data_IF_589455690646
#
_entry.id   IF_589455690646
#
_cell.length_a   1.000
_cell.length_b   1.000
_cell.length_c   1.000
_cell.angle_alpha   90.00
_cell.angle_beta   90.00
_cell.angle_gamma   90.00
#
_symmetry.space_group_name_H-M   'P 1'
#
loop_
_entity.id
_entity.type
_entity.pdbx_description
1 polymer ?
#
# COMPACT_ATOMS: atom_id res chain seq x y z
N UNK A 1 6.94 -20.03 1.04
CA UNK A 1 5.74 -19.14 0.68
C UNK A 1 4.20 -20.35 0.83
N UNK A 2 3.67 -19.78 1.49
CA UNK A 2 2.52 -20.58 2.17
C UNK A 2 1.17 -20.60 1.21
N UNK A 3 -0.04 -21.27 1.46
CA UNK A 3 -0.96 -21.18 0.59
C UNK A 3 -2.20 -21.67 1.58
N UNK A 4 -3.55 -21.54 1.32
CA UNK A 4 -4.66 -21.95 1.70
C UNK A 4 -5.91 -21.11 2.02
N UNK A 5 -6.62 -21.50 2.25
CA UNK A 5 -8.06 -21.67 2.33
C UNK A 5 -7.90 -20.61 3.90
N UNK A 6 -8.68 -19.67 4.23
CA UNK A 6 -9.40 -19.43 5.50
C UNK A 6 -10.33 -18.31 5.64
N UNK A 7 -11.21 -19.24 5.85
CA UNK A 7 -12.68 -18.75 5.76
C UNK A 7 -13.22 -19.35 4.16
N UNK A 8 -13.89 -18.15 3.35
CA UNK A 8 -14.03 -18.07 1.95
C UNK A 8 -13.02 -17.57 1.48
N UNK A 9 -12.10 -16.82 1.71
CA UNK A 9 -10.65 -16.53 1.18
C UNK A 9 -9.77 -17.58 0.61
N UNK A 10 -8.96 -17.38 -0.41
CA UNK A 10 -7.82 -17.82 -0.74
C UNK A 10 -6.87 -16.94 -0.03
N UNK A 11 -5.51 -17.59 0.83
CA UNK A 11 -4.46 -16.86 1.42
C UNK A 11 -3.12 -17.16 0.75
N UNK A 12 -2.21 -16.42 -0.01
CA UNK A 12 -1.03 -16.17 -0.20
C UNK A 12 0.12 -14.98 1.03
N UNK A 13 0.72 -16.34 1.45
CA UNK A 13 1.24 -15.59 2.64
C UNK A 13 3.00 -15.76 2.32
N UNK A 14 3.33 -14.77 2.15
CA UNK A 14 5.40 -15.07 2.01
C UNK A 14 6.27 -14.08 3.56
N UNK A 15 6.15 -15.40 4.43
CA UNK A 15 6.93 -14.82 5.92
C UNK A 15 8.30 -14.24 5.68
N UNK A 16 7.97 -13.28 6.24
CA UNK A 16 9.78 -12.53 6.24
C UNK A 16 10.41 -13.01 7.81
N UNK A 17 11.97 -12.92 7.97
CA UNK A 17 12.58 -13.16 8.85
C UNK A 17 12.47 -12.35 10.00
N UNK A 18 11.77 -10.64 10.01
CA UNK A 18 12.39 -9.68 10.99
C UNK A 18 10.51 -8.99 10.57
N UNK A 19 10.28 -9.11 9.76
CA UNK A 19 8.94 -8.41 9.41
C UNK A 19 7.38 -8.81 9.07
N UNK A 20 6.90 -7.63 9.49
CA UNK A 20 5.41 -8.25 9.14
C UNK A 20 5.70 -9.14 7.58
N UNK A 21 5.26 -10.42 7.17
CA UNK A 21 5.44 -10.53 5.74
C UNK A 21 4.16 -9.94 4.75
N UNK A 22 4.61 -10.53 3.41
CA UNK A 22 3.63 -10.13 2.49
C UNK A 22 2.86 -11.28 2.52
N UNK A 23 1.26 -10.41 2.42
CA UNK A 23 0.40 -11.48 1.90
C UNK A 23 -0.76 -11.05 1.20
N UNK A 24 -1.55 -11.63 0.55
CA UNK A 24 -2.65 -11.78 -0.41
C UNK A 24 -3.73 -12.59 -0.13
N UNK A 25 -4.88 -11.72 -0.12
CA UNK A 25 -6.13 -12.39 0.02
C UNK A 25 -6.98 -12.10 -0.87
N UNK A 26 -7.57 -13.05 -1.17
CA UNK A 26 -9.00 -13.45 -2.58
C UNK A 26 -10.18 -13.83 -1.99
N UNK A 27 -11.34 -13.32 -1.95
CA UNK A 27 -12.38 -13.46 -1.82
C UNK A 27 -13.52 -13.86 -2.81
N UNK A 28 -14.31 -14.32 -3.04
CA UNK A 28 -15.19 -15.14 -4.55
C UNK A 28 -15.74 -14.12 -4.53
N UNK A 29 -16.32 -13.23 -4.17
CA UNK A 29 -16.79 -11.77 -5.04
C UNK A 29 -15.71 -11.15 -5.60
N UNK A 30 -14.37 -11.32 -5.66
CA UNK A 30 -13.46 -10.48 -6.23
C UNK A 30 -13.08 -9.43 -5.49
N UNK A 31 -12.92 -9.51 -4.33
CA UNK A 31 -12.14 -8.47 -2.96
C UNK A 31 -11.00 -8.98 -2.90
N UNK A 32 -9.98 -8.13 -3.30
CA UNK A 32 -8.56 -8.35 -2.65
C UNK A 32 -8.14 -7.58 -1.87
N UNK A 33 -7.42 -7.95 -0.50
CA UNK A 33 -6.66 -7.09 -0.02
C UNK A 33 -5.36 -7.88 0.05
N UNK A 34 -4.52 -7.03 -0.18
CA UNK A 34 -2.66 -6.75 -0.55
C UNK A 34 -2.16 -6.03 0.48
N UNK A 35 -1.05 -6.92 1.36
CA UNK A 35 -0.39 -6.31 2.10
C UNK A 35 1.35 -6.72 2.23
N UNK A 36 1.66 -5.07 1.88
CA UNK A 36 3.05 -5.67 1.50
C UNK A 36 4.04 -5.24 2.26
N UNK A 37 5.11 -5.17 3.55
CA UNK A 37 5.79 -4.80 3.83
C UNK A 37 6.59 -3.96 3.34
N UNK A 38 6.32 -2.44 4.53
CA UNK A 38 7.12 -1.64 3.48
C UNK A 38 9.06 -1.47 4.75
N UNK A 39 9.50 -1.99 3.87
CA UNK A 39 11.27 -2.08 4.12
C UNK A 39 11.66 -0.83 4.93
N UNK A 40 12.40 -1.16 6.32
CA UNK A 40 12.82 0.30 6.96
C UNK A 40 13.92 0.86 5.86
N UNK A 41 14.31 1.95 6.46
CA UNK A 41 15.49 2.72 5.25
C UNK A 41 16.77 2.22 6.09
N UNK A 42 17.43 2.04 4.59
CA UNK A 42 18.67 1.39 5.36
C UNK A 42 19.79 1.93 5.76
N UNK A 43 19.48 3.30 5.88
CA UNK A 43 20.33 3.81 7.08
C UNK A 43 19.58 5.38 7.94
N UNK A 44 20.17 4.63 9.27
CA UNK A 44 18.75 5.78 10.65
C UNK A 44 18.97 4.96 11.71
N UNK A 45 19.56 5.63 12.95
CA UNK A 45 19.51 5.00 14.45
C UNK A 45 18.64 4.97 14.98
N UNK A 46 17.37 3.85 14.29
CA UNK A 46 16.15 3.03 14.92
C UNK A 46 14.94 3.91 14.81
N UNK A 47 15.29 4.91 13.78
CA UNK A 47 13.69 5.51 13.82
C UNK A 47 12.97 5.40 12.68
N UNK A 48 11.69 4.96 12.69
CA UNK A 48 11.36 4.48 11.97
C UNK A 48 10.79 5.47 10.53
N UNK A 49 11.20 5.51 9.44
CA UNK A 49 10.71 6.52 8.07
C UNK A 49 10.04 6.10 7.33
N UNK A 50 8.86 6.49 6.78
CA UNK A 50 7.77 6.42 5.47
C UNK A 50 8.67 7.30 4.32
N UNK A 51 9.46 6.33 3.22
CA UNK A 51 10.28 6.97 2.23
C UNK A 51 9.27 7.13 0.96
N UNK A 52 9.03 8.44 0.93
CA UNK A 52 7.65 8.63 -0.36
C UNK A 52 8.06 7.24 -1.41
N UNK A 53 9.45 7.52 -1.94
CA UNK A 53 9.22 6.78 -3.03
C UNK A 53 9.41 5.33 -3.33
N UNK A 54 9.27 5.00 -1.79
CA UNK A 54 9.25 3.41 -1.46
C UNK A 54 7.79 2.76 -1.42
N UNK A 55 7.03 4.05 -0.88
CA UNK A 55 5.49 3.74 -0.67
C UNK A 55 4.93 3.92 -2.16
N UNK A 56 5.25 4.60 -3.37
CA UNK A 56 4.50 4.85 -4.49
C UNK A 56 5.04 3.61 -4.88
N UNK A 57 6.82 2.92 -5.33
CA UNK A 57 7.07 1.57 -5.52
C UNK A 57 6.48 0.23 -5.34
N UNK A 58 5.90 0.28 -3.86
CA UNK A 58 4.69 -0.76 -3.55
C UNK A 58 3.17 -0.73 -3.93
N UNK A 59 2.83 0.90 -4.05
CA UNK A 59 1.68 0.69 -4.48
C UNK A 59 1.32 0.41 -6.12
N UNK A 60 2.40 0.56 -7.30
CA UNK A 60 2.58 0.27 -8.13
C UNK A 60 2.42 -0.95 -8.76
N UNK A 61 3.35 -2.03 -7.48
CA UNK A 61 3.58 -3.20 -7.62
C UNK A 61 1.76 -3.92 -7.04
N UNK A 62 1.42 -3.67 -5.94
CA UNK A 62 0.27 -3.90 -5.92
C UNK A 62 -1.39 -3.46 -6.65
N UNK A 63 -1.29 -2.41 -7.05
CA UNK A 63 -2.43 -2.03 -8.12
C UNK A 63 -1.85 -2.90 -9.35
N UNK A 64 -0.58 -3.11 -9.71
CA UNK A 64 -0.01 -4.01 -11.32
C UNK A 64 -0.50 -5.04 -10.81
N UNK A 65 -0.57 -5.92 -10.06
CA UNK A 65 -0.74 -7.36 -9.10
C UNK A 65 -2.44 -7.27 -9.41
N UNK A 66 -3.51 -6.37 -9.11
CA UNK A 66 -4.64 -6.60 -8.75
C UNK A 66 -5.01 -6.47 -10.09
N UNK A 67 -4.77 -5.61 -10.66
CA UNK A 67 -5.04 -5.72 -12.52
C UNK A 67 -4.86 -7.10 -12.93
N UNK A 68 -3.73 -7.36 -13.04
CA UNK A 68 -3.39 -9.10 -13.55
C UNK A 68 -4.34 -10.19 -12.44
N UNK A 69 -4.72 -10.06 -11.51
CA UNK A 69 -5.37 -10.82 -10.91
C UNK A 69 -6.75 -10.98 -11.32
N UNK A 70 -7.14 -9.69 -11.00
CA UNK A 70 -8.79 -9.79 -11.95
C UNK A 70 -8.95 -10.08 -13.48
N UNK A 71 -7.94 -9.69 -14.02
CA UNK A 71 -7.97 -10.10 -15.51
C UNK A 71 -7.72 -11.29 -15.73
N UNK A 72 -7.20 -12.37 -14.29
CA UNK A 72 -6.84 -13.84 -14.28
C UNK A 72 -8.58 -14.43 -14.43
N UNK A 73 -9.05 -14.00 -12.84
CA UNK A 73 -10.25 -14.50 -12.17
C UNK A 73 -11.41 -14.51 -12.92
N UNK A 74 -11.87 -13.35 -14.05
CA UNK A 74 -12.77 -12.69 -14.39
C UNK A 74 -12.27 -11.48 -15.66
N UNK A 75 -11.97 -12.60 -16.80
CA UNK A 75 -11.67 -12.75 -17.91
C UNK A 75 -12.67 -11.99 -18.80
N UNK A 76 -14.10 -12.15 -17.81
CA UNK A 76 -15.35 -11.43 -18.79
C UNK A 76 -15.46 -10.56 -18.13
N UNK A 77 -14.39 -9.68 -17.73
CA UNK A 77 -14.97 -8.02 -17.05
C UNK A 77 -16.48 -8.27 -16.70
N UNK A 78 -16.97 -8.50 -15.55
CA UNK A 78 -17.96 -8.64 -14.39
C UNK A 78 -17.96 -7.38 -13.68
N UNK A 79 -16.81 -7.80 -13.22
CA UNK A 79 -16.19 -6.89 -11.68
C UNK A 79 -15.75 -5.71 -12.63
N UNK A 80 -16.30 -5.00 -13.35
CA UNK A 80 -16.78 -3.80 -13.77
C UNK A 80 -15.72 -2.35 -13.34
N UNK A 81 -16.06 -2.33 -12.41
CA UNK A 81 -15.83 -1.15 -11.25
C UNK A 81 -14.80 -1.88 -10.12
N UNK A 82 -13.82 -1.09 -9.43
CA UNK A 82 -13.13 -1.48 -8.52
C UNK A 82 -13.00 -0.07 -7.41
N UNK A 83 -12.54 -0.06 -5.98
CA UNK A 83 -12.71 1.12 -4.96
C UNK A 83 -11.27 0.53 -4.61
N UNK A 84 -10.26 1.65 -4.62
CA UNK A 84 -8.78 1.07 -4.49
C UNK A 84 -8.70 2.03 -3.16
N UNK A 85 -8.30 1.27 -2.10
CA UNK A 85 -8.26 1.80 -0.24
C UNK A 85 -6.71 1.39 -0.19
N UNK A 86 -6.65 2.48 0.23
CA UNK A 86 -4.98 1.71 1.20
C UNK A 86 -4.88 2.70 2.01
N UNK A 87 -4.15 1.80 3.28
CA UNK A 87 -3.92 2.71 4.62
C UNK A 87 -2.25 2.18 4.59
N UNK A 88 -1.25 3.03 5.22
CA UNK A 88 0.05 2.23 6.10
C UNK A 88 -0.67 2.10 7.67
N UNK A 89 -0.15 0.81 7.80
CA UNK A 89 0.06 0.24 9.21
C UNK A 89 1.44 0.30 9.44
N UNK A 90 1.20 0.58 11.21
CA UNK A 90 2.29 1.07 11.76
C UNK A 90 2.80 1.40 12.90
N UNK A 91 2.82 1.10 14.43
CA UNK A 91 3.36 1.32 15.66
C UNK A 91 4.13 2.53 15.62
N UNK A 92 5.24 2.72 14.88
CA UNK A 92 6.11 3.94 14.95
C UNK A 92 5.65 5.03 13.95
N UNK A 93 5.11 5.94 14.17
CA UNK A 93 5.06 7.43 13.98
C UNK A 93 6.62 7.71 13.02
N UNK A 94 7.38 7.64 12.23
CA UNK A 94 8.18 8.08 11.46
C UNK A 94 7.87 9.14 10.82
N UNK A 95 8.81 10.46 10.58
CA UNK A 95 8.76 11.06 9.26
C UNK A 95 8.42 10.68 8.03
N UNK A 96 7.44 11.27 7.55
CA UNK A 96 7.41 11.37 6.07
C UNK A 96 8.16 12.11 5.05
N UNK A 97 8.88 11.62 4.16
CA UNK A 97 10.07 12.24 3.43
C UNK A 97 10.35 11.44 2.11
N UNK A 98 10.82 12.45 1.33
CA UNK A 98 11.59 12.19 -0.38
C UNK A 98 12.77 11.33 0.72
N UNK A 99 13.19 10.09 -0.59
CA UNK A 99 14.79 9.93 -0.79
C UNK A 99 15.62 10.64 -0.64
N UNK A 100 15.73 11.86 -1.33
CA UNK A 100 16.61 12.24 -1.29
C UNK A 100 16.76 13.50 -0.09
N UNK A 101 15.76 13.82 0.80
CA UNK A 101 15.58 14.52 1.82
C UNK A 101 15.89 13.80 2.93
N UNK A 102 15.88 12.26 2.76
CA UNK A 102 16.06 11.25 3.98
C UNK A 102 18.11 11.22 3.88
N UNK A 103 18.50 10.99 2.30
CA UNK A 103 20.01 11.14 1.97
C UNK A 103 20.75 12.64 2.63
N UNK A 104 19.94 13.46 2.79
CA UNK A 104 20.57 14.93 2.89
C UNK A 104 20.65 15.48 4.44
N UNK A 105 19.21 14.52 5.44
CA UNK A 105 19.55 15.09 6.83
C UNK A 105 19.28 13.50 7.37
N UNK A 106 19.76 12.23 7.66
CA UNK A 106 19.38 11.02 7.89
C UNK A 106 19.62 11.23 9.69
N UNK A 107 19.36 12.20 10.22
CA UNK A 107 19.30 12.42 11.75
C UNK A 107 18.49 13.91 12.13
N UNK A 108 17.97 14.50 11.02
CA UNK A 108 17.26 15.54 11.78
C UNK A 108 15.48 15.14 11.04
N UNK A 109 14.94 15.02 12.15
CA UNK A 109 13.45 14.83 11.81
C UNK A 109 12.61 15.52 12.77
N UNK A 110 11.43 16.10 12.17
CA UNK A 110 9.84 16.31 13.07
C UNK A 110 9.23 15.18 12.92
N UNK A 111 8.88 14.60 14.03
CA UNK A 111 7.96 13.65 14.80
C UNK A 111 6.84 14.41 14.67
N UNK A 112 5.57 13.85 14.10
CA UNK A 112 4.33 14.33 13.85
C UNK A 112 3.61 13.93 15.56
N UNK A 113 3.22 14.85 15.83
CA UNK A 113 2.55 14.75 17.49
C UNK A 113 1.43 13.65 17.97
N UNK A 114 0.93 13.50 16.86
CA UNK A 114 -0.28 12.81 16.86
C UNK A 114 -0.42 11.10 16.12
N UNK A 115 -0.18 10.21 16.89
CA UNK A 115 -0.30 9.14 16.30
C UNK A 115 -1.05 7.78 16.58
N UNK A 116 -2.46 8.59 16.87
CA UNK A 116 -2.94 7.19 17.05
C UNK A 116 -4.25 6.91 16.35
N UNK A 117 -4.68 7.84 14.82
CA UNK A 117 -5.75 7.80 13.88
C UNK A 117 -5.29 7.90 12.67
N UNK A 118 -4.28 7.27 12.59
CA UNK A 118 -3.56 7.37 10.68
C UNK A 118 -4.35 5.53 10.22
N UNK A 119 -5.05 5.00 10.95
CA UNK A 119 -5.30 3.48 9.97
C UNK A 119 -6.29 3.55 9.16
N UNK A 120 -7.22 4.18 9.53
CA UNK A 120 -8.59 4.22 8.47
C UNK A 120 -8.25 4.72 6.48
N UNK A 121 -8.67 4.03 5.62
CA UNK A 121 -7.96 4.10 4.42
C UNK A 121 -8.44 5.52 3.80
N UNK A 122 -7.53 5.68 2.71
CA UNK A 122 -7.44 6.60 1.90
C UNK A 122 -8.23 6.19 1.26
N UNK A 123 -9.22 7.24 -0.23
CA UNK A 123 -10.00 6.54 -1.24
C UNK A 123 -9.66 8.16 -2.34
N UNK A 124 -9.72 7.37 -3.65
CA UNK A 124 -9.73 8.36 -4.32
C UNK A 124 -11.04 9.25 -4.38
N UNK A 125 -10.68 10.25 -5.43
CA UNK A 125 -12.19 10.71 -5.90
C UNK A 125 -12.41 10.76 -7.27
N UNK A 126 -13.33 10.29 -8.01
CA UNK A 126 -14.18 9.70 -6.99
C UNK A 126 -13.53 8.28 -6.59
N UNK A 127 -14.26 7.59 -5.55
CA UNK A 127 -13.69 6.60 -5.18
C UNK A 127 -14.17 5.05 -5.72
N UNK A 128 -14.88 5.00 -6.16
CA UNK A 128 -15.17 4.25 -7.95
C UNK A 128 -14.65 4.13 -8.61
N UNK A 129 -13.62 3.32 -9.64
CA UNK A 129 -12.45 3.48 -10.77
C UNK A 129 -13.46 2.49 -11.36
N UNK A 130 -13.60 2.53 -12.83
CA UNK A 130 -13.44 1.61 -13.90
C UNK A 130 -12.32 0.63 -14.08
N UNK A 131 -12.57 -0.88 -13.92
CA UNK A 131 -11.51 -1.84 -13.52
C UNK A 131 -10.37 -1.35 -14.47
N UNK A 132 -10.31 -1.38 -15.99
CA UNK A 132 -9.49 -0.67 -16.67
C UNK A 132 -8.68 0.05 -16.30
N UNK A 133 -8.78 1.18 -15.88
CA UNK A 133 -8.43 2.05 -15.06
C UNK A 133 -7.02 1.54 -14.08
N UNK A 134 -6.70 0.88 -13.97
CA UNK A 134 -5.85 -0.28 -12.96
C UNK A 134 -4.57 -0.60 -13.67
N UNK A 135 -4.72 -0.57 -14.92
CA UNK A 135 -3.30 -0.33 -16.00
C UNK A 135 -3.62 1.07 -16.56
N UNK A 136 -4.40 1.29 -17.36
CA UNK A 136 -4.41 2.34 -18.23
C UNK A 136 -3.79 3.95 -17.21
N UNK A 137 -4.34 4.28 -15.96
CA UNK A 137 -4.03 5.19 -15.35
C UNK A 137 -3.38 5.28 -14.36
N UNK A 138 -2.48 4.34 -13.96
CA UNK A 138 -2.51 3.58 -12.70
C UNK A 138 -0.92 4.44 -12.16
N UNK A 139 -0.26 5.01 -13.02
CA UNK A 139 0.55 6.57 -12.25
C UNK A 139 0.14 7.33 -11.67
N UNK A 140 -0.92 8.25 -12.34
CA UNK A 140 -1.80 8.93 -11.88
C UNK A 140 -2.77 8.61 -10.74
N UNK A 141 -2.88 7.53 -10.24
CA UNK A 141 -3.50 6.57 -8.94
C UNK A 141 -2.85 6.56 -7.81
N UNK A 142 -1.45 6.37 -8.30
CA UNK A 142 -0.25 6.45 -7.49
C UNK A 142 0.24 7.58 -6.94
N UNK A 143 0.13 8.43 -7.71
CA UNK A 143 0.60 9.99 -7.36
C UNK A 143 -0.68 10.58 -6.44
N UNK A 144 -1.88 10.39 -6.80
CA UNK A 144 -3.06 10.86 -6.10
C UNK A 144 -2.81 10.10 -4.69
N UNK A 145 -2.86 8.91 -4.69
CA UNK A 145 -3.20 8.23 -3.20
C UNK A 145 -1.67 8.71 -2.28
N UNK A 146 -0.28 8.75 -2.99
CA UNK A 146 0.74 9.46 -2.19
C UNK A 146 0.58 10.64 -1.22
N UNK A 147 -0.01 11.09 -2.23
CA UNK A 147 -0.77 12.35 -1.99
C UNK A 147 -1.62 12.39 -0.46
N UNK A 148 -2.23 11.63 -0.54
CA UNK A 148 -3.58 11.54 0.45
C UNK A 148 -3.06 10.65 1.12
N UNK A 149 -2.20 9.54 1.01
CA UNK A 149 -1.18 9.48 2.44
C UNK A 149 -0.41 9.84 3.24
N UNK A 150 0.41 10.83 2.48
CA UNK A 150 1.14 11.79 3.30
C UNK A 150 0.40 12.89 3.62
N UNK A 151 -0.77 13.59 3.35
CA UNK A 151 -1.56 14.32 3.89
C UNK A 151 -2.23 13.39 5.21
N UNK A 152 -2.72 12.46 5.19
CA UNK A 152 -3.55 11.73 6.20
C UNK A 152 -2.25 11.72 7.45
N UNK A 153 -1.17 11.47 6.88
CA UNK A 153 -0.07 11.14 7.63
C UNK A 153 0.51 11.89 8.55
N UNK A 154 0.31 13.36 8.34
CA UNK A 154 0.94 14.29 8.41
C UNK A 154 -0.06 15.34 9.32
N UNK A 155 -1.36 14.32 9.64
CA UNK A 155 -2.77 15.22 10.06
C UNK A 155 -2.66 15.21 11.52
#
# INVERSE_FOLDING_TARGET
MKAGLNGEALVLVQEAQRSDGASIRLWPNGDVLISLPVPPPERGMGLSVVVEEDIAGKLEAAISYAAWLLAHIDPTERLSHVVPAVRLLGEHAGAWMTRAEHEASPNNMQVPYRQGEHQAPVLLSPAHRVRQSLSMDMQRMVEDLVVLLRRRWNS
#
